data_IF_219506676164
#
_entry.id   IF_219506676164
#
_cell.length_a   1.000
_cell.length_b   1.000
_cell.length_c   1.000
_cell.angle_alpha   90.00
_cell.angle_beta   90.00
_cell.angle_gamma   90.00
#
_symmetry.space_group_name_H-M   'P 1'
#
loop_
_entity.id
_entity.type
_entity.pdbx_description
1 polymer ?
#
# COMPACT_ATOMS: atom_id res chain seq x y z
N UNK A 1 -26.02 1.86 10.07
CA UNK A 1 -25.86 1.92 11.66
C UNK A 1 -26.41 0.74 12.16
N UNK A 2 -25.14 -0.23 12.66
CA UNK A 2 -25.70 -1.05 13.89
C UNK A 2 -25.27 -0.59 14.88
N UNK A 3 -26.38 -0.61 15.81
CA UNK A 3 -26.11 -0.23 17.10
C UNK A 3 -25.61 -1.51 17.73
N UNK A 4 -24.82 -1.67 18.64
CA UNK A 4 -23.53 -2.51 19.09
C UNK A 4 -24.11 -2.10 20.13
N UNK A 5 -24.93 -3.25 21.06
CA UNK A 5 -25.17 -3.41 22.31
C UNK A 5 -24.27 -4.24 22.89
N UNK A 6 -23.63 -3.99 24.29
CA UNK A 6 -22.89 -4.32 24.69
C UNK A 6 -23.14 -5.66 25.31
N UNK A 7 -22.82 -6.27 25.05
CA UNK A 7 -22.71 -8.04 25.89
C UNK A 7 -23.22 -9.02 25.05
N UNK A 8 -23.36 -9.07 23.78
CA UNK A 8 -23.54 -10.58 22.91
C UNK A 8 -22.42 -10.68 22.20
N UNK A 9 -22.28 -11.62 21.49
CA UNK A 9 -21.28 -11.79 20.74
C UNK A 9 -21.72 -11.94 19.36
N UNK A 10 -20.38 -11.42 18.83
CA UNK A 10 -20.24 -10.85 17.27
C UNK A 10 -19.81 -11.49 16.66
N UNK A 11 -20.39 -12.22 15.21
CA UNK A 11 -19.32 -12.62 14.06
C UNK A 11 -19.03 -10.84 13.35
N UNK A 12 -17.57 -10.89 12.98
CA UNK A 12 -17.10 -10.22 12.32
C UNK A 12 -17.08 -10.67 10.63
N UNK A 13 -17.05 -10.39 9.63
CA UNK A 13 -16.84 -11.09 8.03
C UNK A 13 -15.51 -10.25 7.74
N UNK A 14 -14.20 -10.41 7.54
CA UNK A 14 -13.52 -9.94 6.90
C UNK A 14 -12.80 -9.69 5.58
N UNK A 15 -12.78 -9.14 4.85
CA UNK A 15 -12.56 -8.78 3.14
C UNK A 15 -10.34 -9.25 3.21
N UNK A 16 -10.65 -9.44 1.98
CA UNK A 16 -8.56 -9.29 1.88
C UNK A 16 -8.42 -8.03 1.60
N UNK A 17 -9.19 -6.94 1.08
CA UNK A 17 -9.04 -5.56 1.34
C UNK A 17 -8.32 -5.26 2.57
N UNK A 18 -9.33 -5.45 3.49
CA UNK A 18 -9.13 -4.99 5.01
C UNK A 18 -7.73 -5.61 5.78
N UNK A 19 -7.85 -6.59 5.38
CA UNK A 19 -6.73 -7.33 6.14
C UNK A 19 -5.32 -6.87 5.52
N UNK A 20 -5.22 -6.82 4.60
CA UNK A 20 -3.97 -6.04 3.53
C UNK A 20 -4.01 -4.71 4.24
N UNK A 21 -4.82 -3.62 4.24
CA UNK A 21 -4.71 -2.63 4.24
C UNK A 21 -4.37 -2.46 6.03
N UNK A 22 -5.02 -2.51 6.77
CA UNK A 22 -4.98 -3.16 8.11
C UNK A 22 -3.14 -3.62 8.41
N UNK A 23 -2.89 -4.34 7.71
CA UNK A 23 -1.12 -4.72 7.75
C UNK A 23 -0.52 -3.52 7.05
N UNK A 24 -0.73 -3.34 6.24
CA UNK A 24 0.04 -1.82 5.77
C UNK A 24 0.39 -0.92 6.46
N UNK A 25 -1.31 -0.63 7.64
CA UNK A 25 -0.90 0.66 8.44
C UNK A 25 0.01 -0.15 9.63
N UNK A 26 0.13 -1.09 10.31
CA UNK A 26 0.62 -1.48 11.06
C UNK A 26 1.98 -1.72 10.96
N UNK A 27 2.70 -2.22 10.05
CA UNK A 27 3.73 -2.37 9.47
C UNK A 27 4.31 -0.92 8.89
N UNK A 28 3.66 0.64 8.88
CA UNK A 28 3.94 1.70 8.75
C UNK A 28 4.44 1.88 9.83
N UNK A 29 3.17 1.65 10.70
CA UNK A 29 3.34 2.37 12.36
C UNK A 29 4.49 2.01 13.08
N UNK A 30 5.20 0.42 12.90
CA UNK A 30 6.48 -0.23 13.00
C UNK A 30 7.61 0.10 12.77
N UNK A 31 7.60 0.38 11.34
CA UNK A 31 8.30 1.01 10.76
C UNK A 31 9.09 2.57 11.68
N UNK A 32 8.02 3.52 11.46
CA UNK A 32 8.16 4.53 12.51
C UNK A 32 8.49 4.20 13.97
N UNK A 33 8.49 3.18 14.94
CA UNK A 33 8.12 3.00 15.64
C UNK A 33 10.12 2.67 16.17
N UNK A 34 10.20 1.89 15.55
CA UNK A 34 11.65 1.26 15.21
C UNK A 34 12.48 2.16 14.38
N UNK A 35 11.93 3.33 13.71
CA UNK A 35 13.23 4.58 13.07
C UNK A 35 13.28 5.22 14.77
N UNK A 36 12.39 5.49 15.15
CA UNK A 36 13.28 6.51 16.35
C UNK A 36 14.37 6.13 17.31
N UNK A 37 14.18 4.52 17.41
CA UNK A 37 15.27 3.85 18.59
C UNK A 37 16.34 3.29 17.46
N UNK A 38 16.36 3.27 16.57
CA UNK A 38 17.23 2.62 15.71
C UNK A 38 18.64 2.59 15.91
N UNK A 39 19.46 1.97 16.77
CA UNK A 39 20.86 2.46 17.08
C UNK A 39 21.85 1.48 16.27
N UNK A 40 21.08 0.05 16.07
CA UNK A 40 22.19 -0.88 15.74
C UNK A 40 21.72 -1.22 14.01
N UNK A 41 22.05 -1.97 13.73
CA UNK A 41 21.89 -2.65 11.90
C UNK A 41 20.68 -3.26 11.65
N UNK A 42 20.28 -4.24 12.99
CA UNK A 42 19.02 -5.13 12.85
C UNK A 42 18.22 -4.24 12.60
N UNK A 43 18.14 -2.81 13.60
CA UNK A 43 16.61 -1.89 14.14
C UNK A 43 16.40 -1.42 12.35
N UNK A 44 17.85 -0.79 11.81
CA UNK A 44 18.00 -0.20 10.51
C UNK A 44 17.13 -1.11 9.45
N UNK A 45 17.56 -2.47 9.20
CA UNK A 45 17.40 -3.40 8.50
C UNK A 45 15.28 -3.82 8.64
N UNK A 46 15.29 -3.89 10.37
CA UNK A 46 14.00 -4.06 10.51
C UNK A 46 12.78 -3.09 9.66
N UNK A 47 13.32 -1.34 10.19
CA UNK A 47 12.73 -0.12 9.77
C UNK A 47 12.58 -0.45 8.23
N UNK A 48 13.28 -0.95 7.23
CA UNK A 48 13.27 -0.87 5.98
C UNK A 48 12.52 -2.15 5.50
N UNK A 49 12.67 -3.53 6.26
CA UNK A 49 11.52 -4.59 5.78
C UNK A 49 10.09 -3.98 6.13
N UNK A 50 9.67 -3.28 7.42
CA UNK A 50 8.14 -3.03 7.55
C UNK A 50 8.08 -2.14 6.44
N UNK A 51 8.76 -1.22 5.93
CA UNK A 51 8.25 -0.04 5.17
C UNK A 51 7.99 -0.72 3.96
N UNK A 52 8.70 -1.74 3.61
CA UNK A 52 8.86 -2.26 2.17
C UNK A 52 7.40 -3.33 2.44
N UNK A 53 7.09 -3.92 3.16
CA UNK A 53 5.80 -4.49 3.84
C UNK A 53 4.69 -3.81 3.78
N UNK A 54 4.72 -2.51 4.32
CA UNK A 54 3.58 -1.69 3.95
C UNK A 54 3.28 -1.25 3.09
N UNK A 55 4.21 -0.82 2.14
CA UNK A 55 4.33 -0.71 0.38
C UNK A 55 3.48 -1.69 -0.15
N UNK A 56 3.68 -2.92 -0.13
CA UNK A 56 3.53 -4.54 -0.84
C UNK A 56 2.03 -4.25 -0.39
N UNK A 57 1.40 -4.43 0.78
CA UNK A 57 0.49 -4.65 1.74
C UNK A 57 -0.58 -3.53 1.12
N UNK A 58 -0.39 -2.03 1.09
CA UNK A 58 -1.01 -1.21 1.02
C UNK A 58 -1.71 -1.04 -0.66
N UNK A 59 -0.29 -1.58 -1.29
CA UNK A 59 -1.28 -1.47 -2.57
C UNK A 59 -1.83 -2.76 -3.93
N UNK A 60 -1.26 -4.08 -1.99
CA UNK A 60 -2.52 -4.97 -2.58
C UNK A 60 -3.65 -4.96 -2.00
N UNK A 61 -4.26 -4.19 -1.10
CA UNK A 61 -5.28 -3.61 -0.27
C UNK A 61 -6.27 -2.93 -1.97
N UNK A 62 -5.21 -2.09 -2.35
CA UNK A 62 -6.56 -1.58 -3.74
C UNK A 62 -6.58 -1.83 -4.86
N UNK A 63 -5.43 -3.08 -5.07
CA UNK A 63 -5.72 -4.18 -6.22
C UNK A 63 -7.19 -4.78 -5.34
N UNK A 64 -7.57 -5.64 -4.42
CA UNK A 64 -8.42 -6.33 -3.91
C UNK A 64 -9.64 -5.29 -3.73
N UNK A 65 -9.49 -4.27 -3.25
CA UNK A 65 -10.60 -3.24 -3.38
C UNK A 65 -11.36 -2.89 -4.93
N UNK A 66 -10.29 -2.50 -5.67
CA UNK A 66 -10.31 -2.59 -7.20
C UNK A 66 -11.35 -3.56 -7.60
N UNK A 67 -10.82 -5.00 -7.48
CA UNK A 67 -12.01 -5.87 -7.75
C UNK A 67 -12.83 -6.39 -6.88
N UNK A 68 -13.06 -6.10 -6.10
CA UNK A 68 -14.45 -6.03 -5.04
C UNK A 68 -15.24 -4.76 -5.72
N UNK A 69 -15.14 -3.85 -5.95
CA UNK A 69 -15.61 -2.88 -6.88
C UNK A 69 -16.17 -3.36 -8.02
N UNK A 70 -15.21 -4.03 -9.08
CA UNK A 70 -15.40 -4.42 -10.68
C UNK A 70 -16.20 -5.46 -10.05
N UNK A 71 -16.30 -6.52 -9.49
CA UNK A 71 -17.06 -7.35 -9.05
C UNK A 71 -18.42 -6.87 -9.16
N UNK A 72 -18.73 -6.03 -7.49
CA UNK A 72 -20.19 -5.54 -7.32
C UNK A 72 -20.85 -4.68 -9.10
N UNK A 73 -19.91 -4.22 -9.69
CA UNK A 73 -20.34 -3.74 -11.15
C UNK A 73 -20.83 -4.73 -11.92
N UNK A 74 -20.36 -5.18 -12.03
CA UNK A 74 -20.14 -6.43 -13.23
C UNK A 74 -20.63 -8.08 -13.13
N UNK A 75 -20.12 -8.07 -12.21
CA UNK A 75 -20.38 -9.67 -12.41
C UNK A 75 -21.75 -9.94 -10.67
N UNK A 76 -21.65 -8.99 -9.74
CA UNK A 76 -22.67 -9.09 -8.76
C UNK A 76 -24.62 -8.73 -9.04
N UNK A 77 -25.40 -9.57 -9.98
CA UNK A 77 -26.55 -9.14 -10.22
C UNK A 77 -27.16 -8.46 -8.74
N UNK A 78 -26.89 -8.71 -8.07
CA UNK A 78 -28.07 -8.82 -6.73
C UNK A 78 -27.47 -6.79 -5.83
N UNK A 79 -26.14 -6.63 -6.66
CA UNK A 79 -25.63 -4.94 -6.53
C UNK A 79 -26.48 -3.89 -6.61
N UNK A 80 -26.56 -2.81 -5.91
CA UNK A 80 -27.06 -2.32 -6.11
C UNK A 80 -26.39 -1.44 -7.63
N UNK A 81 -25.28 -1.26 -7.53
CA UNK A 81 -24.04 -0.77 -8.84
C UNK A 81 -24.30 -1.29 -9.64
N UNK A 82 -24.62 -2.63 -9.79
CA UNK A 82 -24.94 -3.82 -11.00
C UNK A 82 -25.34 -2.82 -12.36
N UNK A 83 -24.77 -3.25 -13.05
CA UNK A 83 -24.48 -3.11 -14.99
C UNK A 83 -25.07 -4.40 -15.82
N UNK A 84 -26.32 -4.16 -15.79
CA UNK A 84 -27.09 -5.39 -16.88
C UNK A 84 -26.40 -5.46 -18.02
N UNK A 85 -26.38 -6.39 -18.35
CA UNK A 85 -25.41 -7.11 -19.30
C UNK A 85 -26.08 -6.43 -20.85
N UNK A 86 -27.53 -5.92 -20.77
CA UNK A 86 -27.70 -5.62 -21.99
C UNK A 86 -27.55 -3.88 -22.42
N UNK A 87 -27.16 -3.24 -21.34
CA UNK A 87 -26.35 -2.26 -20.90
C UNK A 87 -25.00 -2.28 -21.36
N UNK A 88 -24.05 -3.46 -21.70
CA UNK A 88 -22.76 -3.26 -22.03
C UNK A 88 -22.69 -3.13 -22.90
N UNK A 89 -21.65 -1.73 -23.56
CA UNK A 89 -21.43 -1.98 -24.96
C UNK A 89 -19.98 -3.18 -25.03
N UNK A 90 -20.17 -2.92 -26.53
CA UNK A 90 -18.86 -4.03 -26.77
C UNK A 90 -17.36 -3.82 -26.03
N UNK A 91 -16.85 -2.94 -25.97
CA UNK A 91 -15.60 -2.39 -25.44
C UNK A 91 -15.77 -2.80 -23.57
N UNK A 92 -16.97 -2.61 -23.16
CA UNK A 92 -16.78 -3.33 -21.64
C UNK A 92 -16.84 -4.63 -21.67
N UNK A 93 -17.55 -5.15 -22.54
CA UNK A 93 -17.84 -6.83 -22.29
C UNK A 93 -16.36 -7.54 -22.89
N UNK A 94 -15.50 -6.76 -23.66
CA UNK A 94 -14.04 -7.53 -24.36
C UNK A 94 -13.04 -7.27 -22.79
N UNK A 95 -13.09 -6.01 -21.88
CA UNK A 95 -12.90 -5.54 -21.31
C UNK A 95 -12.84 -6.80 -19.99
N UNK A 96 -14.17 -7.05 -19.74
CA UNK A 96 -14.38 -7.88 -18.72
C UNK A 96 -14.04 -9.38 -18.71
N UNK A 97 -14.41 -9.86 -19.97
CA UNK A 97 -13.31 -11.23 -20.18
C UNK A 97 -12.02 -11.48 -20.61
N UNK A 98 -11.21 -10.46 -19.97
CA UNK A 98 -10.01 -10.29 -19.35
C UNK A 98 -9.43 -9.73 -18.06
N UNK A 99 -10.56 -9.45 -17.56
CA UNK A 99 -10.77 -8.85 -16.35
C UNK A 99 -9.68 -9.54 -14.97
N UNK A 100 -9.31 -10.56 -14.56
CA UNK A 100 -8.54 -11.43 -13.96
C UNK A 100 -6.74 -11.04 -14.00
N UNK A 101 -6.67 -11.10 -15.69
CA UNK A 101 -5.49 -10.34 -16.38
C UNK A 101 -5.30 -8.91 -16.64
N UNK A 102 -6.37 -7.97 -16.62
CA UNK A 102 -6.27 -6.59 -16.16
C UNK A 102 -5.05 -6.09 -15.37
N UNK A 103 -4.69 -5.05 -15.07
CA UNK A 103 -3.70 -4.34 -14.48
C UNK A 103 -4.92 -3.46 -13.85
N UNK A 104 -4.35 -3.86 -12.35
CA UNK A 104 -5.33 -2.88 -11.02
C UNK A 104 -5.65 -1.60 -11.67
N UNK A 105 -4.44 -0.79 -12.16
CA UNK A 105 -4.67 0.51 -12.52
C UNK A 105 -5.48 0.86 -13.68
N UNK A 106 -5.16 -0.10 -15.16
CA UNK A 106 -6.34 -0.09 -16.27
C UNK A 106 -7.81 -0.17 -15.55
N UNK A 107 -8.17 -0.98 -14.23
CA UNK A 107 -9.41 -1.63 -13.50
C UNK A 107 -9.87 -0.47 -13.28
N UNK A 108 -9.07 0.79 -12.41
CA UNK A 108 -9.46 1.40 -11.32
C UNK A 108 -9.74 2.20 -12.43
N UNK A 109 -9.57 2.89 -13.42
CA UNK A 109 -9.63 4.01 -14.11
C UNK A 109 -10.74 3.78 -15.10
N UNK A 110 -10.81 2.45 -15.60
CA UNK A 110 -12.28 2.19 -16.42
C UNK A 110 -13.47 2.05 -15.29
N UNK A 111 -13.71 1.65 -13.89
CA UNK A 111 -14.86 1.58 -13.02
C UNK A 111 -14.89 3.04 -13.18
N UNK A 112 -13.94 3.96 -12.82
CA UNK A 112 -14.50 5.22 -12.06
C UNK A 112 -14.74 5.97 -13.70
N UNK A 113 -14.69 5.66 -14.84
CA UNK A 113 -14.67 6.50 -16.02
C UNK A 113 -16.58 5.50 -16.11
N UNK A 114 -16.92 4.89 -15.43
CA UNK A 114 -18.60 4.38 -16.06
C UNK A 114 -19.61 5.14 -14.51
N UNK A 115 -18.90 5.39 -13.90
CA UNK A 115 -19.55 6.48 -12.99
C UNK A 115 -19.51 7.79 -13.42
N UNK A 116 -18.96 7.90 -14.36
CA UNK A 116 -18.04 9.53 -14.34
C UNK A 116 -17.58 10.79 -13.63
N UNK A 117 -16.51 9.34 -13.00
CA UNK A 117 -15.53 9.81 -12.05
C UNK A 117 -14.04 9.84 -12.94
N UNK A 118 -13.19 10.91 -12.42
CA UNK A 118 -11.27 10.23 -12.67
C UNK A 118 -10.79 10.79 -11.40
N UNK A 119 -9.62 10.31 -11.62
CA UNK A 119 -8.46 9.90 -10.67
C UNK A 119 -8.02 11.26 -11.04
N UNK A 120 -7.82 12.51 -10.06
CA UNK A 120 -7.14 13.45 -10.28
C UNK A 120 -5.81 13.22 -10.60
N UNK A 121 -5.26 13.94 -11.82
CA UNK A 121 -4.13 13.62 -12.31
C UNK A 121 -2.72 13.68 -11.74
N UNK A 122 -2.51 14.51 -10.47
CA UNK A 122 -1.38 14.24 -9.12
C UNK A 122 -1.39 12.99 -8.92
N UNK A 123 -2.51 12.89 -8.14
CA UNK A 123 -2.94 11.35 -7.51
C UNK A 123 -2.75 9.98 -8.74
N UNK A 124 -3.04 10.19 -10.04
CA UNK A 124 -2.90 9.52 -10.76
C UNK A 124 -1.23 9.28 -11.38
N UNK A 125 -0.49 9.96 -11.46
CA UNK A 125 0.81 9.87 -11.41
C UNK A 125 1.56 9.55 -10.62
N UNK A 126 0.99 9.87 -9.41
CA UNK A 126 1.42 8.99 -8.15
C UNK A 126 0.93 7.22 -7.91
N UNK A 127 0.10 7.19 -8.34
CA UNK A 127 -0.11 5.74 -8.45
C UNK A 127 0.39 4.86 -9.39
N UNK A 128 0.87 5.93 -10.82
CA UNK A 128 1.76 5.09 -11.56
C UNK A 128 3.21 5.23 -11.32
N UNK A 129 3.53 5.82 -10.29
CA UNK A 129 4.91 5.78 -9.40
C UNK A 129 4.88 4.50 -8.69
N UNK A 130 4.15 4.37 -7.58
CA UNK A 130 3.50 3.36 -6.51
C UNK A 130 3.86 1.67 -7.22
N UNK A 131 3.18 1.91 -8.56
CA UNK A 131 2.47 0.66 -9.18
C UNK A 131 4.14 0.26 -9.57
N UNK A 132 5.26 1.19 -10.05
CA UNK A 132 6.30 0.99 -10.36
C UNK A 132 7.31 0.46 -9.35
N UNK A 133 7.15 1.11 -8.27
CA UNK A 133 7.98 0.86 -6.73
C UNK A 133 7.32 -1.06 -6.77
N UNK A 134 6.05 -0.69 -6.15
CA UNK A 134 5.50 -2.24 -5.92
C UNK A 134 6.20 -3.32 -7.13
N UNK A 135 6.18 -3.12 -8.12
CA UNK A 135 6.72 -3.86 -9.33
C UNK A 135 8.20 -3.65 -9.16
N UNK A 136 8.53 -3.59 -8.71
CA UNK A 136 10.18 -3.73 -8.45
C UNK A 136 10.50 -4.39 -7.03
N UNK A 137 9.81 -3.65 -6.05
CA UNK A 137 9.97 -4.76 -4.78
C UNK A 137 9.50 -6.11 -5.27
N UNK A 138 8.34 -6.58 -5.72
CA UNK A 138 7.38 -7.73 -5.66
C UNK A 138 8.51 -8.92 -7.06
N UNK A 139 8.52 -8.01 -7.87
CA UNK A 139 9.10 -9.04 -9.08
C UNK A 139 10.25 -8.62 -9.54
N UNK A 140 11.19 -7.63 -9.44
CA UNK A 140 12.82 -7.95 -9.61
C UNK A 140 13.14 -7.56 -10.89
N UNK A 141 12.70 -5.96 -11.14
CA UNK A 141 13.35 -5.43 -12.70
C UNK A 141 14.73 -5.75 -12.54
N UNK A 142 15.71 -5.84 -13.51
CA UNK A 142 17.20 -5.66 -13.19
C UNK A 142 17.80 -4.21 -12.42
N UNK A 143 17.98 -4.39 -11.68
CA UNK A 143 17.74 -3.20 -10.61
C UNK A 143 19.51 -3.38 -9.48
N UNK A 144 20.42 -3.26 -10.46
CA UNK A 144 21.66 -3.08 -9.68
C UNK A 144 22.32 -2.17 -9.44
N UNK A 145 22.58 -2.23 -7.71
CA UNK A 145 23.28 -1.24 -6.99
C UNK A 145 25.31 -1.85 -6.83
N UNK A 146 25.46 -0.63 -6.98
CA UNK A 146 27.45 -0.91 -7.09
C UNK A 146 27.90 -0.08 -5.23
N UNK A 147 27.76 -0.90 -4.74
CA UNK A 147 28.42 -0.25 -3.50
C UNK A 147 30.32 -0.23 -3.60
N UNK A 148 30.49 0.65 -2.95
CA UNK A 148 32.14 0.69 -3.16
C UNK A 148 32.19 0.73 -1.49
N UNK A 149 33.46 -0.24 -1.17
CA UNK A 149 33.61 -0.76 0.10
C UNK A 149 34.98 -0.11 0.65
N UNK A 150 35.50 0.24 1.34
CA UNK A 150 36.49 0.53 2.36
C UNK A 150 36.76 -0.75 3.56
N UNK A 151 37.73 -1.77 3.45
CA UNK A 151 38.05 -1.95 4.51
C UNK A 151 38.56 -1.75 6.13
N UNK A 152 37.57 -2.26 6.59
CA UNK A 152 37.88 -1.81 8.20
C UNK A 152 39.18 -2.38 9.15
N UNK A 153 39.82 -1.39 9.38
CA UNK A 153 41.23 -1.51 10.29
C UNK A 153 40.73 -2.13 11.56
N UNK A 154 40.11 -3.55 11.59
CA UNK A 154 39.44 -3.72 12.84
C UNK A 154 40.60 -5.12 13.93
N UNK A 155 41.12 -4.11 14.53
CA UNK A 155 42.21 -5.32 15.16
C UNK A 155 42.30 -6.41 16.46
N UNK A 156 40.86 -6.91 16.40
CA UNK A 156 40.12 -7.62 17.01
C UNK A 156 39.69 -8.73 15.81
N UNK A 157 39.49 -8.34 14.43
CA UNK A 157 39.11 -10.03 13.72
C UNK A 157 40.39 -10.64 13.47
N UNK A 158 40.13 -11.51 13.55
CA UNK A 158 41.23 -13.06 13.05
C UNK A 158 41.36 -12.81 11.35
N UNK A 159 42.23 -13.04 10.84
CA UNK A 159 43.07 -12.96 9.35
C UNK A 159 41.87 -13.77 8.45
N UNK A 160 41.05 -14.57 9.10
CA UNK A 160 40.37 -14.88 8.15
C UNK A 160 38.65 -14.39 7.75
N UNK A 161 38.05 -13.34 8.88
CA UNK A 161 37.18 -12.26 8.67
C UNK A 161 37.07 -10.92 7.79
N UNK A 162 37.68 -10.54 7.15
CA UNK A 162 37.92 -8.94 6.62
C UNK A 162 36.53 -8.72 6.30
N UNK A 163 36.37 -7.14 7.39
CA UNK A 163 34.91 -6.49 7.61
C UNK A 163 35.21 -5.00 6.58
N UNK A 164 34.33 -4.83 5.99
CA UNK A 164 34.11 -3.75 4.91
C UNK A 164 33.29 -2.64 5.32
N UNK A 165 33.52 -1.38 5.52
CA UNK A 165 32.40 -0.31 5.31
C UNK A 165 32.10 0.01 4.03
N UNK A 166 30.68 0.84 4.10
CA UNK A 166 30.27 0.90 2.14
C UNK A 166 30.66 2.30 2.61
N UNK A 167 31.17 3.01 1.51
CA UNK A 167 31.45 4.33 1.39
C UNK A 167 30.92 5.51 0.56
N UNK A 168 30.34 4.45 -0.52
CA UNK A 168 29.69 4.78 -1.43
C UNK A 168 28.57 3.92 -2.33
N UNK A 169 27.74 4.41 -3.21
CA UNK A 169 26.66 3.55 -3.33
C UNK A 169 25.97 4.38 -4.60
N UNK A 170 25.89 3.68 -5.84
CA UNK A 170 25.24 3.77 -7.08
C UNK A 170 24.31 2.76 -8.06
N UNK A 171 23.37 3.59 -7.98
CA UNK A 171 21.73 2.97 -8.22
C UNK A 171 21.59 2.80 -9.89
N UNK A 172 22.18 1.33 -10.51
CA UNK A 172 21.78 1.29 -12.16
C UNK A 172 20.20 1.52 -12.35
N UNK A 173 19.59 2.64 -11.76
CA UNK A 173 18.27 3.31 -12.67
C UNK A 173 18.66 4.65 -12.16
N UNK A 174 18.40 6.17 -12.87
CA UNK A 174 18.05 7.73 -11.75
C UNK A 174 16.83 7.44 -11.54
N UNK A 175 16.70 6.94 -9.99
CA UNK A 175 15.64 7.11 -9.70
C UNK A 175 14.75 8.83 -9.70
N UNK A 176 15.75 9.67 -9.20
CA UNK A 176 14.84 11.25 -9.14
C UNK A 176 14.02 11.25 -10.29
N UNK A 177 14.80 10.67 -11.77
CA UNK A 177 13.58 10.96 -12.91
C UNK A 177 12.90 9.64 -13.04
N UNK A 178 12.91 8.75 -12.64
CA UNK A 178 12.02 7.74 -12.39
C UNK A 178 10.83 7.90 -11.22
N UNK A 179 10.60 8.90 -10.13
CA UNK A 179 10.02 8.87 -9.39
C UNK A 179 9.94 10.13 -9.03
N UNK A 180 9.39 11.38 -9.90
CA UNK A 180 9.26 12.70 -9.85
C UNK A 180 8.27 13.33 -9.07
N UNK A 181 7.39 12.99 -8.47
CA UNK A 181 6.07 13.51 -8.04
C UNK A 181 5.90 12.85 -6.60
N UNK A 182 6.75 11.53 -6.17
CA UNK A 182 6.47 10.70 -4.73
C UNK A 182 7.74 11.19 -4.29
N UNK A 183 8.86 11.04 -5.11
CA UNK A 183 10.33 11.06 -4.50
C UNK A 183 10.41 10.13 -3.75
N UNK A 184 10.06 8.64 -3.71
CA UNK A 184 10.41 7.85 -2.92
C UNK A 184 11.92 7.48 -2.95
N UNK A 185 12.24 7.17 -1.99
CA UNK A 185 14.12 6.53 -1.91
C UNK A 185 14.02 5.43 -2.58
N UNK A 186 15.31 4.83 -3.00
CA UNK A 186 15.90 4.01 -3.59
C UNK A 186 15.66 2.72 -2.88
N UNK A 187 15.85 1.32 -3.63
CA UNK A 187 15.36 0.23 -3.22
C UNK A 187 16.07 0.34 -1.80
N UNK A 188 17.49 0.04 -1.42
CA UNK A 188 17.67 0.08 -0.39
C UNK A 188 18.12 0.99 0.58
N UNK A 189 17.12 2.01 0.22
CA UNK A 189 16.74 3.17 1.35
C UNK A 189 15.43 3.31 1.93
N UNK A 190 14.27 2.72 1.19
CA UNK A 190 13.10 3.13 1.62
C UNK A 190 13.08 2.67 3.20
N UNK A 191 11.98 3.58 3.78
CA UNK A 191 11.78 3.93 5.07
C UNK A 191 10.39 4.30 5.75
N UNK A 192 10.10 4.31 7.01
CA UNK A 192 9.06 5.09 7.02
C UNK A 192 8.05 6.04 6.18
N UNK A 193 8.71 6.76 5.85
CA UNK A 193 7.97 8.31 5.07
C UNK A 193 8.05 7.84 3.75
N UNK A 194 8.43 6.40 3.02
CA UNK A 194 8.55 6.14 1.79
C UNK A 194 7.32 5.11 1.82
N UNK A 195 6.54 4.33 3.42
CA UNK A 195 5.70 3.77 3.32
C UNK A 195 4.63 4.39 3.84
N UNK A 196 4.59 5.39 4.32
CA UNK A 196 3.31 6.64 4.93
C UNK A 196 3.21 7.54 3.38
N UNK A 197 4.23 8.01 2.09
CA UNK A 197 3.42 8.01 1.03
C UNK A 197 2.58 7.25 0.48
N UNK A 198 2.90 6.25 0.15
CA UNK A 198 2.41 4.94 -0.60
C UNK A 198 1.20 4.93 -0.21
N UNK A 199 0.90 4.57 1.31
CA UNK A 199 -0.08 4.79 2.25
C UNK A 199 -1.00 5.43 1.79
N UNK A 200 -0.55 6.79 1.61
CA UNK A 200 -1.40 8.26 1.93
C UNK A 200 -2.03 8.04 0.14
N UNK A 201 -1.02 7.59 -1.10
CA UNK A 201 -2.06 7.40 -2.29
C UNK A 201 -2.67 6.41 -1.98
N UNK A 202 -2.34 5.13 -1.54
CA UNK A 202 -3.51 4.49 -1.37
C UNK A 202 -5.07 4.32 -0.95
N UNK A 203 -5.24 5.71 0.15
CA UNK A 203 -6.26 5.85 1.16
C UNK A 203 -6.63 6.59 0.12
N UNK A 204 -6.08 7.97 -0.32
CA UNK A 204 -6.81 8.75 -1.40
C UNK A 204 -7.77 8.15 -2.26
N UNK A 205 -6.56 6.73 -3.10
CA UNK A 205 -7.82 6.47 -4.30
C UNK A 205 -8.79 5.76 -3.71
N UNK A 206 -8.61 5.05 -2.70
CA UNK A 206 -9.93 4.27 -2.00
C UNK A 206 -10.59 4.97 -1.41
N UNK A 207 -10.78 6.38 -0.68
CA UNK A 207 -11.75 7.48 -0.81
C UNK A 207 -12.16 8.05 -2.06
N UNK A 208 -11.91 7.90 -3.11
CA UNK A 208 -12.20 8.17 -4.46
C UNK A 208 -13.63 7.05 -4.61
N UNK A 209 -13.35 5.98 -4.48
CA UNK A 209 -14.03 4.53 -4.72
C UNK A 209 -15.23 4.82 -3.62
N UNK A 210 -15.12 4.94 -2.64
CA UNK A 210 -15.53 4.83 -1.42
C UNK A 210 -16.80 5.96 -1.78
N UNK A 211 -16.43 7.02 -2.33
CA UNK A 211 -17.08 8.52 -2.37
C UNK A 211 -18.25 8.12 -3.75
N UNK A 212 -17.83 7.43 -4.59
CA UNK A 212 -18.22 7.10 -6.17
C UNK A 212 -19.29 5.94 -5.83
N UNK A 213 -19.03 5.19 -4.75
CA UNK A 213 -20.06 3.96 -4.70
C UNK A 213 -20.66 4.09 -3.55
N UNK A 214 -20.44 4.86 -2.64
CA UNK A 214 -21.07 4.77 -1.41
C UNK A 214 -21.11 3.80 -0.42
N UNK A 215 -19.99 3.26 -0.92
CA UNK A 215 -19.61 2.20 0.02
C UNK A 215 -18.08 2.34 1.55
N UNK A 216 -18.54 1.92 2.31
CA UNK A 216 -17.57 1.92 3.59
C UNK A 216 -16.13 1.29 3.34
N UNK A 217 -15.18 1.33 3.44
CA UNK A 217 -13.76 0.96 3.71
C UNK A 217 -13.44 0.61 5.09
N UNK A 218 -13.25 -0.42 5.21
CA UNK A 218 -13.18 -0.87 6.66
C UNK A 218 -12.10 -1.44 6.74
N UNK A 219 -11.13 -1.22 7.95
CA UNK A 219 -9.69 -1.46 8.35
C UNK A 219 -9.75 -2.70 9.36
N UNK A 220 -8.88 -3.28 9.09
CA UNK A 220 -8.20 -4.23 10.50
C UNK A 220 -6.83 -4.22 11.09
N UNK A 221 -6.76 -3.42 12.08
CA UNK A 221 -5.69 -3.29 12.22
C UNK A 221 -5.18 -5.07 13.38
N UNK A 222 -4.28 -5.58 13.06
CA UNK A 222 -3.83 -6.62 14.39
C UNK A 222 -2.20 -6.57 15.39
N UNK A 223 -2.10 -5.06 15.71
CA UNK A 223 -1.39 -4.63 16.82
C UNK A 223 -2.07 -5.44 18.08
N UNK A 224 -1.75 -5.52 19.25
CA UNK A 224 -2.07 -6.66 20.15
C UNK A 224 -2.49 -5.49 21.00
N UNK A 225 -3.33 -5.66 21.85
CA UNK A 225 -4.71 -6.85 21.75
C UNK A 225 -5.11 -6.06 20.40
N UNK A 226 -5.54 -7.28 19.40
CA UNK A 226 -5.72 -7.26 18.19
C UNK A 226 -6.82 -6.47 17.92
N UNK A 227 -7.18 -4.66 17.68
CA UNK A 227 -7.53 -3.80 17.86
C UNK A 227 -8.61 -3.77 16.34
N UNK A 228 -9.69 -4.20 16.57
CA UNK A 228 -10.88 -3.11 15.58
C UNK A 228 -11.24 -2.27 15.17
N UNK A 229 -10.73 -1.29 14.47
CA UNK A 229 -10.51 0.06 14.15
C UNK A 229 -11.90 -0.14 13.33
N UNK A 230 -12.86 -0.06 13.38
CA UNK A 230 -14.08 0.46 12.15
C UNK A 230 -14.09 1.51 11.61
N UNK A 231 -13.44 2.01 10.47
CA UNK A 231 -13.39 3.02 10.11
C UNK A 231 -14.97 3.55 9.38
N UNK A 232 -15.71 4.53 9.34
CA UNK A 232 -16.53 4.96 9.20
C UNK A 232 -16.99 6.34 7.92
N UNK A 233 -17.98 5.96 7.01
CA UNK A 233 -17.87 7.35 6.23
C UNK A 233 -17.65 8.62 6.50
N UNK A 234 -18.07 9.18 7.96
CA UNK A 234 -18.48 10.67 7.83
C UNK A 234 -17.19 11.10 8.94
N UNK A 235 -15.90 10.13 9.04
CA UNK A 235 -14.94 10.80 9.99
C UNK A 235 -13.43 10.07 8.76
N UNK A 236 -14.03 9.66 7.90
CA UNK A 236 -12.48 9.19 6.86
C UNK A 236 -11.49 10.32 7.03
N UNK A 237 -10.58 10.50 8.18
CA UNK A 237 -9.65 11.34 8.21
C UNK A 237 -7.83 10.47 7.82
N UNK A 238 -7.48 10.65 6.95
CA UNK A 238 -6.27 9.66 6.32
C UNK A 238 -5.56 10.14 7.44
N UNK A 239 -5.43 11.74 7.88
CA UNK A 239 -4.33 12.47 8.79
C UNK A 239 -4.18 11.46 10.15
N UNK A 240 -5.78 11.28 10.79
CA UNK A 240 -5.57 10.08 11.91
C UNK A 240 -5.39 8.89 11.91
N UNK A 241 -5.98 8.10 10.97
CA UNK A 241 -5.42 6.56 10.33
C UNK A 241 -3.63 6.88 10.65
N UNK A 242 -2.80 7.59 9.65
CA UNK A 242 -1.18 7.99 9.36
C UNK A 242 -0.72 8.21 11.11
N UNK A 243 -1.05 9.78 11.66
CA UNK A 243 -0.55 9.74 12.49
C UNK A 243 -0.93 9.18 14.01
N UNK A 244 -1.86 7.96 14.08
CA UNK A 244 -1.54 7.66 15.54
C UNK A 244 -0.33 6.91 16.42
N UNK A 245 0.07 7.75 16.94
CA UNK A 245 1.01 7.85 18.13
C UNK A 245 0.85 6.92 18.95
N UNK A 246 1.78 6.05 19.44
CA UNK A 246 1.53 4.87 20.33
C UNK A 246 1.82 6.15 21.19
N UNK A 247 0.64 6.24 22.46
CA UNK A 247 0.71 6.96 23.80
C UNK A 247 1.79 6.06 24.50
N UNK A 248 2.77 5.97 24.46
CA UNK A 248 3.60 4.90 25.61
C UNK A 248 3.34 5.20 26.72
N UNK A 249 2.35 4.00 27.49
CA UNK A 249 2.29 3.43 28.52
C UNK A 249 3.33 3.28 29.27
#
# INVERSE_FOLDING_TARGET
>A
MQNFSSGDLQSFTVSLEELHLGHAVDLMRKSKVVSKNAKTGWETSLVHRCAISSILHGFCALESAINYFGHEMFFNKGSESYVPIEKRDYLLNKFLKKWDKSEALEKLEFILSYSKVSTPEKLRNELIELNNLRNWIAHGKVYITTFLLDPKDDPDNDEETQTYSVVDMEDSVNWKGKFPNTKFKSLGKLNFDDAQIALTIVLNTLKILSETFKKPIDLMTCEYPASYDLLWEENFNIQEIIKFDYKEE
#
